data_IF_934286463945
#
_entry.id   IF_934286463945
#
_cell.length_a   1.000
_cell.length_b   1.000
_cell.length_c   1.000
_cell.angle_alpha   90.00
_cell.angle_beta   90.00
_cell.angle_gamma   90.00
#
_symmetry.space_group_name_H-M   'P 1'
#
loop_
_entity.id
_entity.type
_entity.pdbx_description
1 polymer ?
#
# COMPACT_ATOMS: atom_id res chain seq x y z
N UNK A 1 -19.78 23.50 18.03
CA UNK A 1 -20.06 22.29 17.77
C UNK A 1 -17.81 22.38 18.34
N UNK A 2 -17.79 21.06 18.73
CA UNK A 2 -16.45 20.70 19.76
C UNK A 2 -15.36 20.10 17.97
N UNK A 3 -14.36 21.14 18.34
CA UNK A 3 -13.70 20.33 17.24
C UNK A 3 -13.05 19.23 17.49
N UNK A 4 -13.29 17.86 16.48
CA UNK A 4 -12.43 16.97 16.92
C UNK A 4 -10.96 16.96 16.27
N UNK A 5 -9.93 16.69 17.19
CA UNK A 5 -9.04 16.24 16.17
C UNK A 5 -8.61 15.09 15.43
N UNK A 6 -8.30 15.61 14.41
CA UNK A 6 -7.76 14.16 13.34
C UNK A 6 -9.13 13.87 12.84
N UNK A 7 -10.06 14.32 13.11
CA UNK A 7 -11.12 13.79 12.56
C UNK A 7 -11.79 12.32 13.44
N UNK A 8 -10.88 11.82 14.27
CA UNK A 8 -11.38 10.64 14.88
C UNK A 8 -12.95 10.53 15.32
N UNK A 9 -13.60 9.16 14.73
CA UNK A 9 -14.66 8.85 14.90
C UNK A 9 -15.58 9.90 14.48
N UNK A 10 -15.71 10.65 13.00
CA UNK A 10 -16.50 11.47 12.23
C UNK A 10 -16.70 10.27 10.97
N UNK A 11 -17.48 10.40 10.82
CA UNK A 11 -18.17 9.49 9.33
C UNK A 11 -17.85 10.57 8.14
N UNK A 12 -16.95 10.63 6.98
CA UNK A 12 -17.00 11.48 6.60
C UNK A 12 -18.05 11.29 5.09
N UNK A 13 -17.63 9.93 4.79
CA UNK A 13 -18.35 9.41 3.54
C UNK A 13 -19.35 8.17 4.09
N UNK A 14 -20.55 7.89 3.09
CA UNK A 14 -20.33 6.15 3.29
C UNK A 14 -19.58 5.61 1.66
N UNK A 15 -19.33 4.43 2.11
CA UNK A 15 -18.63 3.24 0.97
C UNK A 15 -19.06 2.12 0.65
N UNK A 16 -19.21 1.46 -0.09
CA UNK A 16 -19.52 0.23 -0.51
C UNK A 16 -17.96 -1.06 -0.39
N UNK A 17 -17.05 -0.55 -0.59
CA UNK A 17 -16.01 -0.94 -0.65
C UNK A 17 -15.50 -1.96 0.54
N UNK A 18 -15.27 -1.52 1.71
CA UNK A 18 -14.86 -2.48 2.67
C UNK A 18 -15.29 -1.63 3.46
N UNK A 19 -15.27 -2.42 5.22
CA UNK A 19 -15.92 -2.37 6.23
C UNK A 19 -14.83 -3.13 7.11
N UNK A 20 -14.89 -2.65 8.30
CA UNK A 20 -14.28 -3.34 9.78
C UNK A 20 -15.23 -2.97 10.83
N UNK A 21 -16.16 -4.25 10.67
CA UNK A 21 -16.86 -4.70 11.87
C UNK A 21 -16.46 -5.61 12.78
N UNK A 22 -16.55 -5.20 14.15
CA UNK A 22 -16.39 -6.42 15.22
C UNK A 22 -14.82 -6.89 15.44
N UNK A 23 -13.68 -6.22 15.13
CA UNK A 23 -12.29 -6.35 14.35
C UNK A 23 -12.44 -7.31 13.04
N UNK A 24 -13.44 -7.64 12.40
CA UNK A 24 -13.49 -8.02 10.81
C UNK A 24 -13.49 -7.29 9.60
N UNK A 25 -12.52 -7.42 8.88
CA UNK A 25 -12.14 -6.90 7.62
C UNK A 25 -12.71 -7.42 6.27
N UNK A 26 -13.66 -6.81 5.59
CA UNK A 26 -14.62 -6.95 4.74
C UNK A 26 -13.87 -6.54 3.32
N UNK A 27 -14.30 -7.01 2.35
CA UNK A 27 -14.03 -6.13 1.08
C UNK A 27 -15.07 -6.54 0.16
N UNK A 28 -16.42 -5.81 -0.13
CA UNK A 28 -17.89 -5.62 -0.57
C UNK A 28 -18.09 -7.07 0.33
N UNK A 29 -17.82 -6.76 1.67
CA UNK A 29 -18.81 -7.83 2.36
C UNK A 29 -18.53 -9.34 2.45
N UNK A 30 -17.17 -9.70 1.77
CA UNK A 30 -16.29 -10.87 1.74
C UNK A 30 -15.26 -11.10 3.13
N UNK A 31 -15.29 -12.02 3.55
CA UNK A 31 -14.37 -11.62 4.91
C UNK A 31 -12.53 -11.76 4.74
N UNK A 32 -11.66 -10.93 4.94
CA UNK A 32 -10.73 -11.20 4.37
C UNK A 32 -9.90 -12.27 4.17
N UNK A 33 -10.30 -13.08 5.52
CA UNK A 33 -10.12 -14.58 5.63
C UNK A 33 -9.81 -15.21 4.56
N UNK A 34 -11.22 -15.20 3.70
CA UNK A 34 -11.66 -16.86 2.84
C UNK A 34 -11.18 -15.54 1.94
N UNK A 35 -11.21 -14.29 1.33
CA UNK A 35 -10.44 -13.79 0.36
C UNK A 35 -8.63 -14.05 0.26
N UNK A 36 -7.98 -14.05 1.63
CA UNK A 36 -6.62 -14.66 1.65
C UNK A 36 -6.37 -16.05 1.21
N UNK A 37 -7.21 -16.62 1.29
CA UNK A 37 -7.52 -17.88 1.65
C UNK A 37 -7.26 -18.51 -0.31
N UNK A 38 -8.44 -17.85 -0.98
CA UNK A 38 -8.81 -18.58 -2.01
C UNK A 38 -9.06 -17.36 -3.12
N UNK A 39 -8.61 -16.35 -3.02
CA UNK A 39 -8.72 -15.49 -3.90
C UNK A 39 -7.53 -15.30 -4.33
N UNK A 40 -7.24 -15.16 -5.64
CA UNK A 40 -6.29 -13.90 -6.80
C UNK A 40 -6.37 -12.94 -6.56
N UNK A 41 -5.27 -12.00 -6.30
CA UNK A 41 -4.89 -10.82 -6.45
C UNK A 41 -5.89 -10.19 -7.57
N UNK A 42 -6.27 -10.35 -8.35
CA UNK A 42 -6.89 -10.22 -10.04
C UNK A 42 -8.65 -10.16 -9.02
N UNK A 43 -8.78 -11.51 -8.90
CA UNK A 43 -10.12 -11.43 -8.21
C UNK A 43 -10.61 -10.29 -7.80
N UNK A 44 -9.59 -9.91 -6.66
CA UNK A 44 -10.07 -8.74 -5.61
C UNK A 44 -9.74 -7.41 -6.26
N UNK A 45 -9.55 -7.20 -7.17
CA UNK A 45 -8.87 -6.14 -8.63
C UNK A 45 -10.38 -5.63 -8.73
N UNK A 46 -10.64 -7.13 -9.02
CA UNK A 46 -12.22 -6.88 -9.92
C UNK A 46 -13.51 -6.67 -9.06
N UNK A 47 -13.39 -7.24 -7.90
CA UNK A 47 -14.16 -7.49 -6.70
C UNK A 47 -14.19 -6.03 -6.45
N UNK A 48 -13.32 -5.33 -6.19
CA UNK A 48 -13.25 -3.83 -5.30
C UNK A 48 -14.12 -3.14 -6.47
N UNK A 49 -13.73 -3.29 -7.61
CA UNK A 49 -14.02 -2.38 -8.63
C UNK A 49 -15.54 -2.55 -9.05
N UNK A 50 -15.61 -3.51 -9.43
CA UNK A 50 -17.30 -3.97 -9.80
C UNK A 50 -18.32 -4.07 -8.68
N UNK A 51 -18.18 -4.47 -7.03
CA UNK A 51 -18.75 -4.76 -6.27
C UNK A 51 -19.04 -6.25 -5.58
N UNK A 52 -18.39 -7.09 -6.62
CA UNK A 52 -19.24 -8.86 -6.42
C UNK A 52 -18.00 -9.09 -7.39
N UNK A 53 -17.84 -10.27 -7.12
CA UNK A 53 -16.85 -11.21 -7.60
C UNK A 53 -16.91 -11.22 -9.24
N UNK A 54 -15.50 -11.61 -9.83
CA UNK A 54 -16.31 -11.88 -11.10
C UNK A 54 -16.47 -13.73 -11.65
N UNK A 55 -16.92 -13.62 -12.87
CA UNK A 55 -17.03 -15.29 -13.56
C UNK A 55 -15.80 -14.94 -13.70
N UNK A 56 -15.57 -16.48 -14.50
CA UNK A 56 -14.14 -17.14 -15.27
C UNK A 56 -13.87 -15.99 -16.65
N UNK A 57 -14.67 -15.50 -17.03
CA UNK A 57 -14.64 -15.29 -18.81
C UNK A 57 -14.39 -13.62 -18.50
N UNK A 58 -14.78 -12.86 -17.30
CA UNK A 58 -14.35 -11.73 -16.89
C UNK A 58 -13.66 -11.50 -16.01
N UNK A 59 -12.86 -12.41 -15.08
CA UNK A 59 -11.39 -12.52 -14.69
C UNK A 59 -10.44 -12.93 -15.94
N UNK A 60 -10.60 -13.70 -17.01
CA UNK A 60 -9.65 -13.66 -18.11
C UNK A 60 -9.25 -12.03 -18.87
N UNK A 61 -10.74 -12.01 -18.87
CA UNK A 61 -10.53 -10.45 -19.61
C UNK A 61 -9.45 -9.36 -18.67
N UNK A 62 -10.14 -9.30 -17.41
CA UNK A 62 -9.32 -8.64 -16.89
C UNK A 62 -7.44 -8.96 -16.54
N UNK A 63 -7.46 -10.05 -16.74
CA UNK A 63 -6.09 -10.47 -16.36
C UNK A 63 -5.02 -10.09 -18.09
N UNK A 64 -6.11 -10.30 -19.24
CA UNK A 64 -5.08 -9.95 -20.45
C UNK A 64 -5.50 -7.83 -20.26
N UNK A 65 -6.41 -7.64 -20.34
CA UNK A 65 -6.78 -6.51 -19.78
C UNK A 65 -5.14 -5.90 -19.45
N UNK A 66 -4.90 -6.06 -18.27
CA UNK A 66 -3.74 -5.81 -17.14
C UNK A 66 -2.44 -6.13 -18.00
N UNK A 67 -2.28 -7.29 -18.62
CA UNK A 67 -1.11 -7.69 -19.27
C UNK A 67 -0.90 -6.74 -20.34
N UNK A 68 -1.95 -6.44 -21.08
CA UNK A 68 -1.84 -5.79 -22.66
C UNK A 68 -1.34 -4.40 -22.02
N UNK A 69 -1.32 -4.05 -20.76
CA UNK A 69 -1.11 -2.62 -20.43
C UNK A 69 0.00 -2.46 -19.02
N UNK A 70 0.81 -3.41 -19.22
CA UNK A 70 1.56 -3.44 -17.87
C UNK A 70 3.11 -2.54 -18.02
N UNK A 71 3.66 -2.90 -19.45
CA UNK A 71 4.79 -2.23 -20.25
C UNK A 71 4.69 -0.71 -19.66
N UNK A 72 5.90 -0.22 -19.26
CA UNK A 72 6.34 1.14 -19.10
C UNK A 72 6.48 1.84 -20.88
N UNK A 73 6.14 3.10 -20.55
CA UNK A 73 7.12 4.32 -21.37
C UNK A 73 8.06 4.37 -21.02
N UNK A 74 8.86 3.95 -22.49
CA UNK A 74 10.18 4.32 -22.55
C UNK A 74 10.86 5.57 -21.81
N UNK A 75 10.22 7.01 -21.89
CA UNK A 75 10.32 7.94 -21.01
C UNK A 75 10.05 7.87 -19.56
N UNK A 76 9.50 7.00 -19.21
CA UNK A 76 9.72 6.77 -17.83
C UNK A 76 10.57 5.94 -17.17
N UNK A 77 11.09 5.36 -17.95
CA UNK A 77 12.49 4.50 -17.99
C UNK A 77 13.97 5.69 -18.09
N UNK A 78 13.80 6.27 -19.08
CA UNK A 78 15.12 7.45 -19.28
C UNK A 78 14.73 8.29 -17.91
N UNK A 79 14.18 8.85 -17.30
CA UNK A 79 13.96 9.63 -16.61
C UNK A 79 14.33 8.82 -14.96
N UNK A 80 14.18 7.62 -15.27
CA UNK A 80 14.90 7.15 -13.57
C UNK A 80 16.39 7.16 -13.81
N UNK A 81 16.66 6.82 -15.18
CA UNK A 81 18.30 7.01 -15.25
C UNK A 81 18.87 8.22 -15.43
N UNK A 82 18.09 9.44 -15.57
CA UNK A 82 18.05 10.88 -15.48
C UNK A 82 18.83 11.19 -14.00
N UNK A 83 18.72 10.53 -12.92
CA UNK A 83 18.46 11.13 -11.70
C UNK A 83 19.94 10.17 -10.82
N UNK A 84 20.31 10.97 -9.61
CA UNK A 84 20.98 10.43 -8.78
C UNK A 84 20.10 9.34 -7.86
N UNK A 85 19.64 8.17 -8.75
CA UNK A 85 18.41 7.42 -8.19
C UNK A 85 18.83 6.55 -6.59
N UNK A 86 20.23 6.46 -6.80
CA UNK A 86 20.94 5.83 -5.27
C UNK A 86 20.51 6.68 -4.09
N UNK A 87 20.11 8.58 -4.67
CA UNK A 87 19.79 8.99 -3.71
C UNK A 87 18.27 9.45 -3.25
N UNK A 88 17.54 8.85 -4.06
CA UNK A 88 16.15 8.63 -4.21
C UNK A 88 14.88 8.00 -3.40
N UNK A 89 14.59 8.40 -2.64
CA UNK A 89 13.48 7.66 -1.87
C UNK A 89 12.58 6.79 -2.92
N UNK A 90 12.00 5.74 -2.62
CA UNK A 90 11.15 4.72 -4.10
C UNK A 90 9.64 5.44 -3.76
N UNK A 91 9.43 6.09 -3.08
CA UNK A 91 8.00 6.38 -2.56
C UNK A 91 7.96 7.47 -3.69
N UNK A 92 8.94 8.47 -3.86
CA UNK A 92 9.50 9.94 -4.24
C UNK A 92 8.98 9.72 -5.97
N UNK A 93 10.37 8.74 -6.30
CA UNK A 93 9.51 8.40 -7.84
C UNK A 93 8.61 7.41 -8.55
N UNK A 94 8.07 6.72 -7.41
CA UNK A 94 6.90 6.31 -7.42
C UNK A 94 6.11 7.67 -7.73
N UNK A 95 5.54 8.07 -6.55
CA UNK A 95 4.84 9.44 -7.21
C UNK A 95 4.58 10.15 -8.18
N UNK A 96 6.11 10.50 -8.77
CA UNK A 96 6.91 11.17 -9.39
C UNK A 96 6.05 10.12 -11.04
N UNK A 97 6.53 9.24 -11.26
CA UNK A 97 6.22 8.01 -12.79
C UNK A 97 4.71 7.84 -12.31
N UNK A 98 4.00 8.14 -11.56
CA UNK A 98 2.63 8.18 -11.76
C UNK A 98 1.81 9.17 -12.03
N UNK A 99 2.40 10.19 -11.74
CA UNK A 99 2.32 11.98 -11.78
C UNK A 99 2.34 12.23 -13.80
N UNK A 100 3.66 11.39 -13.97
CA UNK A 100 4.16 11.10 -15.26
C UNK A 100 3.11 10.65 -16.20
N UNK A 101 2.58 9.39 -15.85
CA UNK A 101 1.64 8.39 -16.43
C UNK A 101 0.49 9.86 -16.75
N UNK A 102 -0.35 10.30 -16.04
CA UNK A 102 -1.13 11.24 -16.92
C UNK A 102 -0.89 11.96 -17.85
N UNK A 103 0.69 12.22 -18.45
CA UNK A 103 1.00 13.37 -19.30
C UNK A 103 0.84 12.30 -20.43
N UNK A 104 1.15 11.27 -20.49
CA UNK A 104 0.93 10.13 -22.09
C UNK A 104 -0.14 9.50 -22.27
N UNK A 105 -1.00 9.90 -20.75
CA UNK A 105 -2.04 9.60 -21.36
C UNK A 105 -3.24 10.54 -22.10
N UNK A 106 -4.17 10.14 -23.56
CA UNK A 106 -4.47 10.97 -24.35
C UNK A 106 -5.99 10.76 -23.69
N UNK A 107 -6.45 10.04 -22.54
CA UNK A 107 -7.43 10.14 -21.75
C UNK A 107 -7.52 10.87 -20.76
N UNK A 108 -6.29 11.45 -19.89
CA UNK A 108 -5.98 11.48 -18.48
C UNK A 108 -7.03 12.45 -18.16
N UNK A 109 -8.08 13.55 -19.49
CA UNK A 109 -8.91 14.36 -18.57
C UNK A 109 -10.72 13.95 -19.05
N UNK A 110 -10.49 12.95 -19.67
CA UNK A 110 -11.95 12.08 -20.09
C UNK A 110 -12.63 11.72 -18.71
N UNK A 111 -13.77 12.09 -18.62
CA UNK A 111 -14.26 11.80 -17.48
C UNK A 111 -15.37 10.52 -17.65
N UNK A 112 -15.91 9.91 -18.45
CA UNK A 112 -16.68 9.36 -18.81
C UNK A 112 -16.71 7.69 -17.85
N UNK A 113 -17.39 6.75 -17.84
CA UNK A 113 -17.08 5.98 -16.67
C UNK A 113 -16.21 4.30 -17.41
N UNK A 114 -16.02 4.96 -18.58
CA UNK A 114 -15.68 4.00 -19.94
C UNK A 114 -14.01 4.02 -20.11
N UNK A 115 -14.03 6.04 -19.62
CA UNK A 115 -12.22 6.27 -19.98
C UNK A 115 -12.18 5.88 -18.43
N UNK A 116 -12.76 6.14 -17.64
CA UNK A 116 -12.08 6.04 -15.81
C UNK A 116 -11.75 4.73 -15.86
N UNK A 117 -12.63 3.46 -16.43
CA UNK A 117 -11.86 1.99 -16.09
C UNK A 117 -10.87 1.88 -16.80
N UNK A 118 -11.32 2.32 -18.02
CA UNK A 118 -9.37 2.33 -19.18
C UNK A 118 -8.10 2.90 -18.13
N UNK A 119 -8.26 4.09 -17.49
CA UNK A 119 -7.23 4.32 -16.68
C UNK A 119 -6.91 3.79 -15.62
N UNK A 120 -8.11 3.32 -15.14
CA UNK A 120 -7.66 2.61 -14.13
C UNK A 120 -6.95 0.77 -14.46
N UNK A 121 -7.16 0.62 -15.27
CA UNK A 121 -6.53 -0.74 -15.47
C UNK A 121 -5.36 -0.37 -15.78
N UNK A 122 -4.72 0.56 -16.84
CA UNK A 122 -3.38 1.17 -17.24
C UNK A 122 -2.90 1.40 -16.14
N UNK A 123 -3.42 1.91 -14.97
CA UNK A 123 -2.45 2.54 -13.47
C UNK A 123 -2.39 0.98 -12.62
N UNK A 124 -3.11 0.57 -12.41
CA UNK A 124 -3.05 -0.72 -12.02
C UNK A 124 -1.56 -1.75 -12.46
N UNK A 125 -1.95 -1.75 -13.72
CA UNK A 125 -0.69 -2.50 -14.48
C UNK A 125 0.51 -2.08 -14.64
N UNK A 126 0.51 -0.82 -14.73
CA UNK A 126 1.78 0.25 -14.73
C UNK A 126 2.53 0.06 -13.60
N UNK A 127 1.45 0.32 -12.15
CA UNK A 127 2.39 -0.11 -11.15
C UNK A 127 3.85 -0.94 -10.45
N UNK A 128 3.70 -1.97 -10.81
CA UNK A 128 4.19 -3.18 -10.44
C UNK A 128 5.61 -2.57 -11.30
N UNK A 129 5.81 -2.37 -12.73
CA UNK A 129 6.82 -2.20 -13.81
C UNK A 129 7.38 -1.26 -13.00
N UNK A 130 6.51 0.14 -12.46
CA UNK A 130 7.37 1.18 -11.86
C UNK A 130 8.47 0.82 -10.97
N UNK A 131 7.96 0.10 -10.11
CA UNK A 131 8.54 -0.29 -9.18
C UNK A 131 9.82 -1.08 -9.25
N UNK A 132 9.43 -1.85 -9.63
CA UNK A 132 10.63 -3.38 -10.28
C UNK A 132 11.82 -2.00 -11.25
N UNK A 133 11.09 -1.72 -12.16
CA UNK A 133 12.21 -0.69 -13.15
C UNK A 133 13.07 0.27 -12.45
N UNK A 134 12.80 0.92 -11.21
CA UNK A 134 12.93 1.95 -9.99
C UNK A 134 14.43 1.01 -9.35
N UNK A 135 13.96 -0.03 -9.28
CA UNK A 135 14.97 -1.08 -7.93
C UNK A 135 15.80 -1.33 -9.22
N UNK A 136 15.50 -2.11 -9.94
CA UNK A 136 16.47 -2.40 -10.77
C UNK A 136 17.79 -1.29 -11.73
N UNK A 137 17.35 -0.45 -12.05
CA UNK A 137 17.74 0.69 -12.40
C UNK A 137 18.67 1.13 -10.95
N UNK A 138 18.37 1.95 -10.16
CA UNK A 138 19.19 1.77 -8.80
C UNK A 138 20.33 0.76 -8.62
N UNK A 139 20.25 -0.63 -8.77
CA UNK A 139 20.83 -1.42 -8.82
C UNK A 139 22.01 -1.67 -10.00
N UNK A 140 21.64 -0.42 -10.92
CA UNK A 140 22.64 -0.52 -12.34
C UNK A 140 21.89 -1.94 -13.00
N UNK A 141 21.28 -2.41 -13.24
CA UNK A 141 20.75 -3.27 -14.05
C UNK A 141 19.56 -2.91 -14.57
N UNK A 142 18.87 -3.49 -16.15
CA UNK A 142 18.09 -3.23 -16.75
C UNK A 142 16.88 -3.78 -16.69
N UNK A 143 15.79 -2.51 -16.77
CA UNK A 143 14.07 -3.16 -16.72
C UNK A 143 13.90 -4.42 -17.65
N UNK A 144 12.95 -5.79 -16.66
CA UNK A 144 12.84 -6.28 -16.82
C UNK A 144 10.94 -6.08 -17.60
N UNK A 145 11.39 -6.60 -19.01
CA UNK A 145 9.55 -6.44 -19.33
C UNK A 145 8.84 -7.74 -18.43
N UNK A 146 7.63 -6.79 -18.38
CA UNK A 146 6.34 -7.99 -18.02
C UNK A 146 5.90 -9.17 -18.97
N UNK A 147 5.45 -10.05 -18.36
CA UNK A 147 5.78 -11.31 -19.15
C UNK A 147 3.71 -11.45 -19.05
N UNK A 148 3.38 -11.85 -20.55
CA UNK A 148 1.67 -11.71 -20.70
C UNK A 148 1.17 -12.73 -20.39
N UNK A 149 1.75 -14.27 -19.56
CA UNK A 149 1.42 -15.13 -19.56
C UNK A 149 1.35 -15.76 -17.98
N UNK A 150 2.27 -14.55 -17.49
CA UNK A 150 2.41 -14.59 -15.70
C UNK A 150 1.15 -13.88 -15.31
N UNK A 151 0.73 -14.40 -13.92
CA UNK A 151 -0.26 -13.59 -13.06
C UNK A 151 0.24 -12.34 -12.33
N UNK A 152 -0.17 -11.56 -11.72
CA UNK A 152 0.06 -10.14 -11.34
C UNK A 152 1.49 -10.07 -10.58
N UNK A 153 1.17 -11.15 -9.26
CA UNK A 153 2.39 -11.29 -8.23
C UNK A 153 3.23 -11.99 -8.96
N UNK A 154 2.98 -13.00 -9.92
CA UNK A 154 4.31 -13.49 -10.25
C UNK A 154 5.28 -12.67 -11.37
N UNK A 155 4.79 -11.91 -11.79
CA UNK A 155 5.10 -10.55 -12.80
C UNK A 155 5.84 -9.88 -11.71
N UNK A 156 5.29 -9.19 -10.69
CA UNK A 156 5.99 -8.49 -10.44
C UNK A 156 7.36 -9.17 -9.35
N UNK A 157 7.21 -10.39 -9.28
CA UNK A 157 8.60 -11.21 -8.51
C UNK A 157 9.43 -11.33 -9.63
N UNK A 158 9.58 -11.77 -10.75
CA UNK A 158 10.07 -11.76 -12.00
C UNK A 158 10.53 -10.32 -12.46
N UNK A 159 9.70 -9.41 -12.81
CA UNK A 159 10.77 -8.28 -13.15
C UNK A 159 11.31 -7.58 -12.11
N UNK A 160 11.09 -8.05 -10.59
CA UNK A 160 12.15 -7.58 -9.80
C UNK A 160 13.48 -8.31 -9.76
N UNK A 161 13.57 -9.60 -9.63
CA UNK A 161 14.41 -10.58 -9.33
C UNK A 161 15.22 -10.86 -10.75
N UNK A 162 14.10 -10.87 -11.94
CA UNK A 162 15.14 -11.50 -13.20
C UNK A 162 15.02 -13.07 -13.23
N UNK A 163 14.45 -13.76 -12.35
CA UNK A 163 13.98 -15.18 -12.32
C UNK A 163 12.77 -15.61 -12.00
N UNK A 164 11.79 -16.40 -12.59
CA UNK A 164 11.13 -17.60 -12.57
C UNK A 164 11.00 -17.61 -10.77
N UNK A 165 10.04 -16.80 -10.30
CA UNK A 165 9.50 -17.46 -9.01
C UNK A 165 9.26 -18.84 -8.49
N UNK A 166 9.11 -18.82 -7.13
CA UNK A 166 8.95 -20.69 -6.80
C UNK A 166 6.74 -20.57 -6.76
N UNK A 167 6.06 -21.49 -6.66
CA UNK A 167 4.68 -21.24 -6.49
C UNK A 167 4.66 -21.03 -5.10
N UNK A 168 5.79 -21.41 -4.39
CA UNK A 168 5.48 -20.92 -2.81
C UNK A 168 5.64 -18.84 -3.02
N UNK A 169 6.60 -18.49 -2.94
CA UNK A 169 6.30 -17.25 -3.30
C UNK A 169 5.52 -16.26 -4.13
N UNK A 170 4.70 -17.42 -5.22
CA UNK A 170 3.72 -16.66 -5.81
C UNK A 170 2.90 -16.21 -5.29
N UNK A 171 2.07 -17.90 -4.49
CA UNK A 171 1.27 -17.99 -2.99
C UNK A 171 1.63 -16.45 -2.30
N UNK A 172 2.63 -16.29 -1.61
CA UNK A 172 3.30 -15.49 -0.36
C UNK A 172 2.83 -14.17 -0.76
N UNK A 173 3.22 -13.68 -1.93
CA UNK A 173 3.28 -12.31 -2.89
C UNK A 173 1.47 -12.13 -2.93
N UNK A 174 0.79 -13.00 -3.49
CA UNK A 174 -0.59 -12.59 -4.15
C UNK A 174 -1.14 -12.70 -2.46
N UNK A 175 -1.02 -13.53 -1.72
CA UNK A 175 -1.62 -13.21 -0.28
C UNK A 175 -1.41 -12.15 0.43
N UNK A 176 0.07 -11.14 0.33
CA UNK A 176 0.03 -10.26 0.66
C UNK A 176 -0.31 -9.37 0.31
N UNK A 177 -0.73 -9.11 -1.44
CA UNK A 177 -1.65 -7.96 -2.70
C UNK A 177 -3.10 -8.03 -1.94
N UNK A 178 -3.30 -9.23 -1.79
CA UNK A 178 -4.91 -9.04 -1.37
C UNK A 178 -5.19 -8.61 0.58
N UNK A 179 -4.27 -8.97 0.93
CA UNK A 179 -4.63 -8.70 2.27
C UNK A 179 -4.10 -7.07 2.35
N UNK A 180 -3.27 -6.08 2.01
CA UNK A 180 -3.31 -4.81 1.47
C UNK A 180 -4.05 -3.85 0.56
N UNK A 181 -5.03 -4.93 -0.11
CA UNK A 181 -5.51 -3.72 -1.23
C UNK A 181 -6.37 -3.05 -0.99
N UNK A 182 -6.78 -3.44 -0.08
CA UNK A 182 -8.19 -1.60 0.78
C UNK A 182 -8.30 -1.61 2.29
N UNK A 183 -8.47 -0.87 2.94
CA UNK A 183 -8.57 -0.40 4.56
C UNK A 183 -9.48 0.23 4.24
N UNK A 184 -10.78 0.64 4.07
CA UNK A 184 -11.88 2.10 4.29
C UNK A 184 -11.34 3.27 4.05
N UNK A 185 -11.91 4.12 4.64
CA UNK A 185 -10.92 5.65 4.51
C UNK A 185 -10.03 6.17 5.52
N UNK A 186 -8.56 5.23 5.08
CA UNK A 186 -7.45 5.70 5.88
C UNK A 186 -6.76 6.88 4.89
N UNK A 187 -5.92 7.27 5.44
CA UNK A 187 -5.60 8.72 5.31
C UNK A 187 -4.94 9.14 3.71
N UNK A 188 -4.45 8.01 3.28
CA UNK A 188 -4.19 7.87 1.56
C UNK A 188 -5.38 8.17 0.76
N UNK A 189 -6.34 7.03 1.23
CA UNK A 189 -7.84 6.81 0.93
C UNK A 189 -8.68 7.77 0.22
N UNK A 190 -8.74 8.77 1.59
CA UNK A 190 -9.23 10.12 2.23
C UNK A 190 -8.91 11.00 0.78
N UNK A 191 -7.40 11.01 1.20
CA UNK A 191 -6.65 11.65 0.45
C UNK A 191 -6.34 11.76 -1.32
N UNK A 192 -6.99 10.78 -1.84
CA UNK A 192 -7.78 9.98 -3.18
C UNK A 192 -8.71 10.89 -3.15
N UNK A 193 -10.06 10.40 -2.50
CA UNK A 193 -11.08 10.77 -2.24
C UNK A 193 -11.16 12.59 -2.46
N UNK A 194 -10.94 13.13 -1.28
CA UNK A 194 -10.70 14.81 -1.25
C UNK A 194 -10.16 15.56 -2.55
N UNK A 195 -8.74 14.78 -3.23
CA UNK A 195 -8.27 15.41 -4.55
C UNK A 195 -9.65 15.30 -5.64
N UNK A 196 -10.03 13.87 -5.64
CA UNK A 196 -10.86 13.70 -6.99
C UNK A 196 -12.68 14.07 -6.98
N UNK A 197 -12.51 14.91 -5.45
CA UNK A 197 -13.92 15.12 -5.11
C UNK A 197 -14.17 16.88 -5.77
N UNK A 198 -12.64 17.20 -6.19
CA UNK A 198 -12.72 18.81 -6.72
C UNK A 198 -12.97 18.04 -8.99
N UNK A 199 -13.00 16.86 -9.21
CA UNK A 199 -13.40 16.89 -10.27
C UNK A 199 -12.22 16.59 -11.39
N UNK A 200 -10.92 16.42 -9.95
CA UNK A 200 -9.64 16.28 -11.16
C UNK A 200 -9.56 14.65 -11.52
N UNK A 201 -8.48 14.65 -11.81
CA UNK A 201 -8.08 13.36 -12.89
C UNK A 201 -7.48 12.20 -12.03
N UNK A 202 -7.74 10.83 -12.38
CA UNK A 202 -7.77 9.69 -11.76
C UNK A 202 -6.06 9.96 -11.40
N UNK A 203 -5.11 10.27 -12.21
CA UNK A 203 -3.70 10.38 -11.81
C UNK A 203 -3.22 11.12 -10.83
N UNK A 204 -4.05 12.40 -11.00
CA UNK A 204 -3.78 13.21 -9.55
C UNK A 204 -4.21 12.37 -8.48
N UNK A 205 -5.51 11.97 -8.34
CA UNK A 205 -5.70 11.35 -6.92
C UNK A 205 -4.79 10.81 -6.36
N UNK A 206 -4.35 9.52 -7.60
CA UNK A 206 -3.81 8.35 -7.23
C UNK A 206 -2.28 8.77 -6.58
N UNK A 207 -1.80 10.07 -7.42
CA UNK A 207 -0.65 11.20 -6.88
C UNK A 207 -0.42 11.51 -5.78
N UNK A 208 -1.45 12.29 -5.32
CA UNK A 208 -2.10 12.58 -3.78
C UNK A 208 -1.91 11.49 -3.03
N UNK A 209 -2.68 10.49 -3.60
CA UNK A 209 -2.90 9.12 -2.11
C UNK A 209 -1.21 8.61 -2.03
N UNK A 210 -0.85 8.28 -3.23
CA UNK A 210 0.88 7.79 -2.92
C UNK A 210 1.59 8.72 -2.13
N UNK A 211 1.42 10.24 -2.08
CA UNK A 211 2.10 11.34 -1.16
C UNK A 211 1.53 10.98 0.09
N UNK A 212 0.42 10.76 0.39
CA UNK A 212 -0.10 10.74 1.55
C UNK A 212 0.51 9.37 2.61
N UNK A 213 0.53 8.72 1.98
CA UNK A 213 1.26 7.06 2.07
C UNK A 213 2.64 6.98 2.64
N UNK A 214 3.28 7.87 1.71
CA UNK A 214 4.78 8.21 1.86
C UNK A 214 5.29 8.67 3.07
N UNK A 215 3.94 9.60 4.26
CA UNK A 215 3.89 9.94 5.39
C UNK A 215 4.62 8.86 6.08
N UNK A 216 5.22 8.80 7.47
CA UNK A 216 6.03 8.17 8.61
C UNK A 216 4.64 7.91 9.29
N UNK A 217 3.68 8.56 9.39
CA UNK A 217 2.23 8.08 10.22
C UNK A 217 1.22 7.21 9.92
N UNK A 218 1.47 7.03 8.27
CA UNK A 218 0.63 6.12 7.42
C UNK A 218 1.65 5.05 6.74
N UNK A 219 2.56 5.29 5.98
CA UNK A 219 3.63 3.82 5.43
C UNK A 219 4.39 3.70 6.36
N UNK A 220 5.74 2.59 5.65
CA UNK A 220 6.27 2.70 5.91
C UNK A 220 6.87 2.37 8.05
N UNK A 221 5.70 1.47 8.07
CA UNK A 221 5.71 0.85 9.46
C UNK A 221 6.53 -0.77 9.54
N UNK A 222 6.35 -1.29 8.37
CA UNK A 222 6.97 -2.52 7.38
C UNK A 222 8.43 -2.48 7.51
N UNK A 223 8.61 -1.20 6.46
CA UNK A 223 10.03 -0.74 6.41
C UNK A 223 11.02 -0.71 7.97
N UNK A 224 10.23 -0.01 8.71
CA UNK A 224 10.72 0.10 10.41
C UNK A 224 11.39 -1.16 11.13
N UNK A 225 9.89 -2.68 11.08
CA UNK A 225 9.73 -3.29 11.30
C UNK A 225 11.36 -4.26 10.50
N UNK A 226 11.84 -4.44 9.63
CA UNK A 226 12.87 -4.93 9.01
C UNK A 226 14.16 -4.32 9.43
N UNK A 227 14.02 -2.74 9.25
CA UNK A 227 15.49 -2.12 10.21
C UNK A 227 15.50 -2.37 11.40
N UNK A 228 14.70 -2.54 12.70
CA UNK A 228 14.77 -2.98 13.84
C UNK A 228 15.28 -4.50 13.71
N UNK A 229 14.45 -5.45 12.90
CA UNK A 229 15.02 -7.00 12.87
C UNK A 229 16.50 -7.18 12.88
N UNK A 230 16.44 -6.43 11.32
CA UNK A 230 18.14 -6.11 10.88
C UNK A 230 19.16 -5.57 12.62
N UNK A 231 18.54 -4.25 13.04
CA UNK A 231 19.75 -3.62 14.31
C UNK A 231 19.26 -4.46 15.55
N UNK A 232 18.64 -6.02 15.67
CA UNK A 232 18.89 -6.52 16.94
C UNK A 232 19.51 -8.11 16.03
N UNK A 233 19.65 -8.07 14.92
CA UNK A 233 20.36 -9.21 14.23
C UNK A 233 20.55 -10.56 14.28
N UNK A 234 20.53 -11.22 15.90
CA UNK A 234 20.69 -12.15 16.59
C UNK A 234 19.08 -12.95 17.61
N UNK A 235 18.52 -13.74 17.81
CA UNK A 235 17.74 -14.28 18.65
C UNK A 235 18.00 -14.33 19.52
N UNK A 236 19.50 -14.21 20.05
CA UNK A 236 19.94 -13.61 21.47
C UNK A 236 19.80 -12.45 22.25
N UNK A 237 19.90 -11.38 21.33
CA UNK A 237 19.56 -10.28 21.18
C UNK A 237 18.39 -9.46 21.61
N UNK A 238 17.11 -10.23 21.19
CA UNK A 238 15.94 -9.81 20.65
C UNK A 238 15.26 -9.68 22.36
N UNK A 239 15.58 -10.56 23.43
CA UNK A 239 15.24 -9.89 24.60
C UNK A 239 15.61 -8.80 25.22
N UNK A 240 17.26 -8.38 25.29
CA UNK A 240 17.60 -7.02 25.72
C UNK A 240 17.18 -6.17 24.92
N UNK A 241 17.19 -6.20 23.88
CA UNK A 241 16.51 -4.64 23.11
C UNK A 241 15.00 -4.55 23.18
N UNK A 242 14.17 -5.48 23.35
CA UNK A 242 12.81 -5.58 23.11
C UNK A 242 12.43 -5.37 24.87
N UNK A 243 13.12 -5.44 25.40
CA UNK A 243 12.82 -5.19 27.37
C UNK A 243 13.39 -3.63 27.32
N UNK A 244 14.62 -3.46 26.57
CA UNK A 244 15.29 -2.17 26.93
C UNK A 244 14.00 -1.07 26.03
N UNK A 245 13.51 -1.27 25.41
CA UNK A 245 12.42 -0.11 24.65
C UNK A 245 11.23 -0.25 25.40
N UNK A 246 10.85 -1.15 25.94
CA UNK A 246 9.41 -1.08 26.63
C UNK A 246 9.73 -0.65 28.04
N UNK A 247 10.99 -0.94 28.39
CA UNK A 247 11.51 -0.21 29.86
C UNK A 247 11.20 1.86 29.97
N UNK A 248 11.79 1.97 28.30
CA UNK A 248 11.81 3.22 28.25
C UNK A 248 10.91 4.04 27.64
N UNK A 249 9.88 2.80 27.38
CA UNK A 249 8.23 3.66 26.90
C UNK A 249 8.32 3.27 25.24
N UNK A 250 9.23 3.12 24.73
CA UNK A 250 9.60 3.35 23.28
C UNK A 250 8.92 2.41 22.65
N UNK A 251 8.45 3.18 20.97
CA UNK A 251 7.51 2.43 20.24
C UNK A 251 8.26 1.30 19.47
N UNK A 252 7.13 0.23 19.73
CA UNK A 252 7.90 -1.10 19.19
C UNK A 252 7.12 -1.22 18.09
N UNK A 253 7.95 -0.94 16.60
CA UNK A 253 6.97 -0.91 15.11
C UNK A 253 6.50 -2.10 14.79
N UNK A 254 5.44 -2.07 13.83
CA UNK A 254 4.35 -3.40 14.24
C UNK A 254 3.37 -3.92 14.73
N UNK A 255 3.11 -3.44 16.09
CA UNK A 255 2.26 -3.55 17.38
C UNK A 255 1.55 -2.41 17.62
N UNK A 256 -0.08 -3.46 17.76
CA UNK A 256 -0.83 -1.95 18.20
C UNK A 256 -1.75 -1.49 16.38
N UNK A 257 -2.76 -1.12 16.69
CA UNK A 257 -3.54 -0.42 15.69
C UNK A 257 -4.60 0.02 16.04
N UNK A 258 -4.96 1.33 15.33
CA UNK A 258 -5.72 2.47 15.51
C UNK A 258 -7.30 1.73 15.65
N UNK A 259 -7.91 1.01 14.45
CA UNK A 259 -9.20 0.43 14.69
C UNK A 259 -9.18 -0.87 15.52
N UNK A 260 -8.31 -1.97 15.17
CA UNK A 260 -8.57 -2.93 15.58
C UNK A 260 -8.07 -3.27 16.98
N UNK A 261 -9.34 -3.81 17.90
CA UNK A 261 -8.76 -3.75 19.60
C UNK A 261 -8.19 -5.29 19.62
N UNK A 262 -8.72 -6.18 19.44
CA UNK A 262 -8.48 -7.99 19.25
C UNK A 262 -7.02 -8.60 18.45
N UNK A 263 -7.09 -7.73 17.95
CA UNK A 263 -5.80 -7.84 16.84
C UNK A 263 -6.00 -7.95 15.59
N UNK A 264 -5.03 -7.36 14.72
CA UNK A 264 -5.14 -7.35 12.98
C UNK A 264 -5.55 -8.86 12.64
N UNK A 265 -6.36 -9.14 11.98
CA UNK A 265 -6.59 -10.70 10.74
C UNK A 265 -5.84 -11.06 9.92
N UNK A 266 -5.20 -9.90 9.72
CA UNK A 266 -4.19 -9.92 8.67
C UNK A 266 -2.93 -10.51 8.90
N UNK A 267 -2.96 -9.69 9.91
CA UNK A 267 -1.04 -10.57 10.99
C UNK A 267 -0.84 -12.08 10.39
N UNK A 268 -2.05 -12.63 10.89
CA UNK A 268 -2.12 -14.12 10.96
C UNK A 268 -1.45 -14.99 9.79
N UNK A 269 -2.46 -14.57 8.61
CA UNK A 269 -1.83 -14.95 7.63
C UNK A 269 -0.59 -14.78 7.27
N UNK A 270 0.26 -13.45 7.39
CA UNK A 270 1.39 -13.25 7.26
C UNK A 270 2.49 -13.93 7.73
N UNK A 271 1.98 -14.08 9.02
CA UNK A 271 2.87 -14.98 9.56
C UNK A 271 3.36 -16.24 9.59
N UNK A 272 1.88 -17.57 8.77
CA UNK A 272 2.73 -18.45 8.13
C UNK A 272 3.14 -18.45 7.14
N UNK A 273 3.00 -17.28 6.36
CA UNK A 273 4.39 -17.13 4.81
C UNK A 273 5.16 -16.79 5.17
N UNK A 274 5.48 -15.67 6.47
CA UNK A 274 6.76 -15.88 7.21
C UNK A 274 7.33 -16.96 7.43
N UNK A 275 6.69 -17.88 7.91
CA UNK A 275 7.34 -19.30 8.47
C UNK A 275 8.03 -20.01 7.18
N UNK A 276 6.84 -20.11 6.24
CA UNK A 276 7.54 -20.81 4.77
C UNK A 276 8.22 -20.39 4.19
N UNK A 277 8.18 -18.79 4.13
CA UNK A 277 9.17 -18.38 3.32
C UNK A 277 10.86 -18.97 4.04
N UNK A 278 10.91 -17.92 5.11
CA UNK A 278 11.97 -18.23 6.07
C UNK A 278 12.15 -19.65 6.25
N UNK A 279 11.72 -20.78 6.40
CA UNK A 279 12.13 -22.09 6.36
C UNK A 279 12.99 -22.33 4.60
N UNK A 280 11.89 -22.12 3.75
CA UNK A 280 12.69 -22.16 2.40
C UNK A 280 14.11 -21.84 1.98
N UNK A 281 13.94 -20.87 2.64
CA UNK A 281 15.31 -19.85 2.07
C UNK A 281 16.31 -20.38 2.91
N UNK A 282 16.13 -21.06 4.22
CA UNK A 282 17.57 -21.68 4.93
C UNK A 282 17.71 -20.49 6.02
N UNK A 283 16.80 -19.35 6.31
CA UNK A 283 17.05 -18.18 7.07
C UNK A 283 16.08 -18.30 8.31
N UNK A 284 15.37 -19.19 8.65
CA UNK A 284 14.62 -19.17 10.11
C UNK A 284 14.37 -18.02 10.86
N UNK A 285 15.72 -17.67 11.26
CA UNK A 285 16.15 -16.63 12.33
C UNK A 285 15.46 -15.25 12.22
N UNK A 286 14.64 -15.33 10.97
CA UNK A 286 13.85 -14.11 10.72
C UNK A 286 12.08 -14.17 11.63
N UNK A 287 11.66 -15.33 11.45
CA UNK A 287 10.29 -15.57 11.90
C UNK A 287 10.64 -15.84 13.39
N UNK A 288 12.06 -16.41 13.64
CA UNK A 288 12.12 -16.95 14.77
C UNK A 288 12.71 -15.52 16.15
N UNK A 289 12.82 -14.73 15.49
CA UNK A 289 13.05 -13.41 15.98
C UNK A 289 11.86 -13.03 16.25
N UNK A 290 10.83 -12.92 15.32
CA UNK A 290 9.46 -12.13 14.91
C UNK A 290 8.81 -12.96 16.17
N UNK A 291 8.07 -14.07 16.44
CA UNK A 291 7.85 -14.97 17.22
C UNK A 291 8.13 -14.50 18.05
N UNK A 292 9.48 -14.08 18.87
CA UNK A 292 10.04 -14.10 20.20
C UNK A 292 9.88 -12.46 20.63
N UNK A 293 9.98 -11.69 19.58
CA UNK A 293 9.16 -10.43 20.00
C UNK A 293 7.83 -10.07 19.84
N UNK A 294 6.97 -11.25 19.49
CA UNK A 294 5.42 -10.79 19.83
C UNK A 294 5.26 -11.51 20.88
N UNK A 295 5.97 -12.69 21.32
CA UNK A 295 5.61 -13.11 22.80
C UNK A 295 6.53 -12.20 23.96
N UNK A 296 7.31 -11.27 23.87
CA UNK A 296 7.73 -10.33 24.76
C UNK A 296 6.29 -9.10 25.05
N UNK A 297 6.08 -8.64 23.70
CA UNK A 297 5.54 -7.61 23.47
C UNK A 297 3.84 -7.77 24.68
N UNK A 298 3.15 -9.06 23.97
CA UNK A 298 2.02 -9.33 24.05
C UNK A 298 2.16 -9.47 26.02
N UNK A 299 3.25 -10.40 26.34
CA UNK A 299 3.37 -10.72 27.74
C UNK A 299 3.59 -9.51 28.77
N UNK A 300 3.71 -8.30 27.82
CA UNK A 300 3.82 -6.93 28.87
C UNK A 300 2.81 -6.23 28.66
N UNK A 301 2.33 -6.27 27.36
CA UNK A 301 1.37 -4.82 26.96
C UNK A 301 0.24 -5.67 25.85
N UNK A 302 -0.91 -5.68 26.27
CA UNK A 302 -1.99 -5.80 25.51
C UNK A 302 -1.88 -5.58 23.63
N UNK A 303 -0.93 -5.28 23.54
CA UNK A 303 -0.19 -4.83 21.72
C UNK A 303 -0.26 -5.90 20.97
N UNK A 304 -1.29 -6.30 20.27
CA UNK A 304 -0.93 -7.69 19.16
C UNK A 304 -0.08 -6.57 17.81
N UNK A 305 0.64 -7.57 17.38
CA UNK A 305 0.80 -7.49 16.13
C UNK A 305 0.10 -7.02 15.10
N UNK A 306 0.61 -6.16 14.04
CA UNK A 306 -0.15 -5.24 12.84
C UNK A 306 -0.18 -6.43 11.48
N UNK A 307 -0.59 -5.85 10.34
CA UNK A 307 -0.05 -5.83 9.30
C UNK A 307 1.52 -6.29 8.90
N UNK A 308 1.45 -5.08 9.41
CA UNK A 308 3.37 -4.64 9.00
C UNK A 308 4.33 -5.13 9.32
N UNK A 309 3.79 -5.77 10.76
CA UNK A 309 5.14 -6.75 11.44
C UNK A 309 5.70 -8.04 10.72
N UNK A 310 4.43 -9.21 10.11
CA UNK A 310 5.37 -10.13 9.93
C UNK A 310 5.72 -9.82 8.04
N UNK A 311 5.02 -8.50 7.39
CA UNK A 311 4.94 -8.64 5.84
C UNK A 311 6.39 -7.86 6.04
N UNK A 312 7.31 -7.40 7.44
CA UNK A 312 8.68 -7.39 7.05
C UNK A 312 9.29 -8.27 6.26
N UNK A 313 9.57 -9.71 7.40
CA UNK A 313 9.78 -10.63 7.12
C UNK A 313 9.39 -11.73 5.87
N UNK A 314 8.23 -11.56 5.40
CA UNK A 314 7.57 -11.88 4.30
C UNK A 314 8.52 -11.34 2.87
N UNK A 315 8.62 -10.04 3.15
CA UNK A 315 9.05 -9.29 1.64
C UNK A 315 10.41 -9.32 1.79
N UNK A 316 11.40 -9.73 2.96
CA UNK A 316 12.71 -9.47 3.01
C UNK A 316 13.20 -11.52 2.50
N UNK A 317 12.39 -12.16 2.83
CA UNK A 317 12.48 -13.70 2.20
C UNK A 317 12.38 -13.89 0.49
N UNK A 318 11.34 -12.92 -0.22
CA UNK A 318 11.09 -12.58 -0.77
C UNK A 318 12.41 -11.88 -2.32
N UNK A 319 13.31 -11.33 -1.33
CA UNK A 319 14.29 -10.90 -2.29
C UNK A 319 14.16 -9.49 -2.48
N UNK A 320 13.02 -8.76 -1.46
CA UNK A 320 12.91 -7.44 -1.62
C UNK A 320 13.71 -6.64 -0.48
N UNK A 321 14.24 -5.60 -1.52
CA UNK A 321 15.09 -4.38 -0.63
C UNK A 321 13.78 -3.61 0.53
N UNK A 322 14.17 -3.63 2.16
CA UNK A 322 13.13 -2.87 2.82
C UNK A 322 12.64 -1.57 2.75
N UNK A 323 13.66 -0.47 2.41
CA UNK A 323 12.87 1.10 1.41
C UNK A 323 11.86 0.39 -0.11
N UNK A 324 11.51 -0.28 -0.35
CA UNK A 324 10.70 -0.78 -1.08
C UNK A 324 9.33 -1.69 -0.82
N UNK A 325 9.34 -1.81 0.68
CA UNK A 325 7.59 -2.11 1.41
C UNK A 325 6.70 -1.29 1.50
N UNK A 326 7.45 -0.31 1.50
CA UNK A 326 5.82 1.02 1.42
C UNK A 326 5.69 1.47 0.26
N UNK A 327 6.42 1.40 -1.45
CA UNK A 327 5.75 0.89 -2.63
C UNK A 327 5.16 -0.39 -2.81
N UNK A 328 5.50 -1.53 -2.28
CA UNK A 328 4.44 -2.76 -2.58
C UNK A 328 3.34 -2.66 -1.98
N UNK A 329 3.60 -1.80 -1.02
CA UNK A 329 2.32 -1.71 0.04
C UNK A 329 1.25 -0.65 -1.02
N UNK A 330 2.08 0.04 -1.69
CA UNK A 330 1.16 1.26 -2.57
C UNK A 330 0.80 -0.22 -4.16
N UNK A 331 1.57 -0.65 -4.62
CA UNK A 331 1.07 -1.92 -5.79
C UNK A 331 -0.54 -2.11 -5.56
N UNK A 332 -0.19 -2.66 -4.43
CA UNK A 332 -1.59 -3.38 -3.57
C UNK A 332 -2.78 -2.46 -3.80
N UNK A 333 -2.38 -1.44 -2.69
CA UNK A 333 -4.27 -0.42 -2.21
C UNK A 333 -4.00 0.56 -3.44
N UNK A 334 -3.40 0.28 -4.35
CA UNK A 334 -3.76 0.88 -5.92
C UNK A 334 -4.94 0.53 -6.17
N UNK A 335 -5.38 -0.82 -5.98
CA UNK A 335 -6.82 -0.93 -6.07
C UNK A 335 -7.82 -0.46 -5.38
N UNK A 336 -7.60 -0.41 -4.11
CA UNK A 336 -8.56 -0.01 -3.38
C UNK A 336 -8.20 1.79 -3.40
N UNK A 337 -7.40 2.57 -3.54
CA UNK A 337 -7.90 3.98 -4.12
C UNK A 337 -8.47 4.54 -5.66
N UNK A 338 -8.11 3.21 -6.70
CA UNK A 338 -9.31 3.25 -7.85
C UNK A 338 -10.82 2.66 -7.28
N UNK A 339 -10.70 1.89 -6.79
CA UNK A 339 -12.09 1.51 -6.24
C UNK A 339 -12.79 2.62 -5.58
N UNK A 340 -12.44 3.44 -4.27
CA UNK A 340 -12.72 4.82 -3.93
C UNK A 340 -12.66 6.25 -4.92
N UNK A 341 -11.85 6.36 -5.79
CA UNK A 341 -12.37 7.16 -6.92
C UNK A 341 -13.05 6.80 -8.07
N UNK A 342 -13.51 5.84 -8.40
CA UNK A 342 -14.48 5.35 -9.22
C UNK A 342 -16.00 5.27 -8.11
N UNK A 343 -15.60 5.13 -6.97
CA UNK A 343 -17.19 5.16 -6.51
C UNK A 343 -17.01 7.14 -5.64
N UNK A 344 -16.06 7.85 -5.67
CA UNK A 344 -16.04 9.02 -5.67
C UNK A 344 -16.93 9.68 -6.90
N UNK A 345 -16.79 9.29 -8.45
CA UNK A 345 -16.83 10.09 -8.99
C UNK A 345 -18.43 9.44 -9.40
N UNK A 346 -18.95 8.73 -9.31
CA UNK A 346 -20.04 7.75 -9.50
C UNK A 346 -21.50 8.97 -8.93
N UNK A 347 -20.99 9.33 -7.37
CA UNK A 347 -21.41 10.57 -6.62
C UNK A 347 -20.92 11.25 -6.19
N UNK A 348 -20.51 12.75 -6.71
CA UNK A 348 -19.64 12.88 -6.44
C UNK A 348 -20.25 14.14 -5.87
N UNK A 349 -19.94 15.00 -4.70
CA UNK A 349 -19.90 16.00 -3.99
C UNK A 349 -18.64 16.39 -3.41
N UNK A 350 -17.64 17.61 -3.48
CA UNK A 350 -17.16 18.55 -3.40
C UNK A 350 -17.34 18.31 -2.18
N UNK A 351 -15.89 17.75 -1.34
CA UNK A 351 -15.10 17.78 0.01
C UNK A 351 -14.73 18.79 0.69
N UNK A 352 -15.07 19.79 1.34
CA UNK A 352 -14.83 20.71 1.74
C UNK A 352 -15.57 20.93 3.14
N UNK A 353 -14.76 20.68 4.34
CA UNK A 353 -14.95 20.69 5.76
C UNK A 353 -14.72 22.47 5.65
N UNK A 354 -14.92 22.51 7.55
CA UNK A 354 -14.73 23.97 7.45
C UNK A 354 -13.52 24.28 8.81
N UNK A 355 -13.02 25.12 9.09
CA UNK A 355 -12.22 24.88 10.06
C UNK A 355 -12.72 26.22 11.18
N UNK A 356 -12.40 26.13 12.17
CA UNK A 356 -12.39 27.19 13.42
C UNK A 356 -11.28 28.07 13.51
N UNK A 357 -11.59 29.36 13.42
CA UNK A 357 -10.87 30.05 13.22
C UNK A 357 -10.31 30.38 14.62
N UNK A 358 -8.92 30.19 14.89
CA UNK A 358 -8.53 30.68 16.47
C UNK A 358 -7.08 31.74 16.14
N UNK A 359 -7.02 32.50 15.24
CA UNK A 359 -6.12 33.26 15.04
C UNK A 359 -6.84 34.90 16.11
N UNK A 360 -5.95 35.91 15.86
CA UNK A 360 -6.64 37.61 16.03
C UNK A 360 -8.05 37.85 15.74
N UNK A 361 -8.80 38.22 16.52
CA UNK A 361 -9.92 39.24 15.93
C UNK A 361 -9.56 39.88 14.84
N UNK A 362 -10.53 40.36 14.02
CA UNK A 362 -10.74 41.85 12.86
C UNK A 362 -9.35 42.59 13.47
N UNK A 363 -8.48 42.75 12.40
CA UNK A 363 -7.50 43.65 12.36
C UNK A 363 -7.28 44.50 11.37
N UNK A 364 -7.02 45.92 11.59
CA UNK A 364 -7.00 46.91 10.83
C UNK A 364 -5.38 46.79 10.35
N UNK A 365 -5.48 47.12 8.68
CA UNK A 365 -4.44 47.05 7.84
C UNK A 365 -3.68 47.93 8.20
N UNK A 366 -2.51 48.16 8.64
CA UNK A 366 -1.60 49.53 9.05
C UNK A 366 -0.43 49.21 7.76
N UNK A 367 -0.42 50.45 7.62
CA UNK A 367 1.08 50.87 6.44
C UNK A 367 2.22 50.50 6.76
N UNK A 368 3.54 49.93 5.83
CA UNK A 368 4.64 49.41 6.34
C UNK A 368 5.12 50.64 7.28
N UNK A 369 4.93 52.11 6.93
CA UNK A 369 5.56 52.91 7.44
C UNK A 369 5.13 53.14 8.58
N UNK A 370 4.17 52.71 9.03
CA UNK A 370 3.45 52.69 10.81
C UNK A 370 3.65 51.40 11.43
N UNK A 371 4.45 50.48 11.26
CA UNK A 371 4.37 49.53 11.74
C UNK A 371 5.77 49.67 12.24
#
# INVERSE_FOLDING_TARGET
MSVTKGLEGIVATSSSISSIIDDTLTYVGYDIDDLAENASFEEVIFLLWNLRLPNHLELEDLKNQLAANAALPNEIIEYFKMYPIEKVHPMGALRTAVSMLGLYDEEADVMDDQANLRKAIRLQAKIPAIVTAFSRIRKGLEPIAPRKDFGYAQNFLYMLNGNEPSQVEIEAFNKALVLHADHELNASTFTARVCVATLSDMYSGVTAAIGALKGPLHGGANEAVMKMLKEIDTLENVEAYINNKLDNKEKIMGFGHRVYRKGDPRAKHLREMSKRLTDMNGEPKWYEMSTKIEELVTSRKPLPPNVDFYSASVYHSLGIDHDLFTPIFAVSRMSGWIAHILEQYENNRLIRPRAEYVGPGMQKYVPIEER
#
